data_IF_456453135769
#
_entry.id   IF_456453135769
#
_cell.length_a   1.000
_cell.length_b   1.000
_cell.length_c   1.000
_cell.angle_alpha   90.00
_cell.angle_beta   90.00
_cell.angle_gamma   90.00
#
_symmetry.space_group_name_H-M   'P 1'
#
loop_
_entity.id
_entity.type
_entity.pdbx_description
1 polymer ?
#
# COMPACT_ATOMS: atom_id res chain seq x y z
N UNK A 1 5.83 -6.05 25.56
CA UNK A 1 4.52 -6.09 25.15
C UNK A 1 4.73 -6.69 24.07
N UNK A 2 3.86 -7.50 23.50
CA UNK A 2 3.85 -8.64 22.10
C UNK A 2 3.43 -6.95 21.33
N UNK A 3 3.72 -7.27 19.87
CA UNK A 3 2.96 -6.54 18.76
C UNK A 3 2.12 -6.90 18.09
N UNK A 4 1.07 -6.29 17.68
CA UNK A 4 -0.14 -7.14 17.28
C UNK A 4 0.56 -7.34 15.70
N UNK A 5 1.64 -6.73 15.12
CA UNK A 5 2.20 -7.76 13.91
C UNK A 5 2.52 -9.28 14.44
N UNK A 6 2.61 -9.51 15.60
CA UNK A 6 3.20 -10.55 16.09
C UNK A 6 1.64 -11.90 15.67
N UNK A 7 0.35 -11.36 15.57
CA UNK A 7 -0.67 -12.40 15.13
C UNK A 7 -0.88 -12.11 13.78
N UNK A 8 -0.11 -11.38 13.06
CA UNK A 8 -0.08 -11.76 11.38
C UNK A 8 0.28 -12.50 10.59
N UNK A 9 0.17 -13.51 10.32
CA UNK A 9 0.32 -14.88 9.71
C UNK A 9 1.08 -14.62 8.24
N UNK A 10 -0.25 -14.05 7.77
CA UNK A 10 0.13 -13.37 6.12
C UNK A 10 -1.05 -12.22 5.85
N UNK A 11 0.28 -11.27 5.19
CA UNK A 11 -0.56 -10.21 4.83
C UNK A 11 -0.81 -10.10 3.50
N UNK A 12 -1.42 -9.34 2.92
CA UNK A 12 -1.52 -8.95 0.89
C UNK A 12 -2.34 -7.16 1.17
N UNK A 13 -0.74 -6.65 0.86
CA UNK A 13 -0.68 -4.82 0.42
C UNK A 13 -1.58 -5.05 -1.00
N UNK A 14 -2.47 -4.40 -0.92
CA UNK A 14 -2.89 -3.93 -2.59
C UNK A 14 -2.42 -2.56 -2.66
N UNK A 15 -2.35 -2.45 -3.76
CA UNK A 15 -1.20 -1.31 -4.33
C UNK A 15 -2.14 -0.60 -5.51
N UNK A 16 -2.57 0.16 -5.81
CA UNK A 16 -3.42 1.10 -7.23
C UNK A 16 -1.94 1.01 -8.35
N UNK A 17 -1.42 2.28 -8.08
CA UNK A 17 0.12 1.44 -8.71
C UNK A 17 1.73 1.05 -8.46
N UNK A 18 2.69 0.67 -9.18
CA UNK A 18 3.60 0.07 -8.68
C UNK A 18 4.28 1.55 -7.96
N UNK A 19 4.73 1.37 -6.54
CA UNK A 19 5.26 2.38 -5.55
C UNK A 19 4.28 2.61 -4.13
N UNK A 20 2.91 2.63 -4.60
CA UNK A 20 2.24 3.10 -3.58
C UNK A 20 2.14 2.14 -2.00
N UNK A 21 2.66 0.88 -1.75
CA UNK A 21 2.69 -0.05 -1.41
C UNK A 21 4.05 0.05 -0.30
N UNK A 22 5.13 0.87 -0.91
CA UNK A 22 6.19 1.17 -0.55
C UNK A 22 6.00 2.22 0.13
N UNK A 23 5.31 3.31 -0.97
CA UNK A 23 5.29 4.81 0.10
C UNK A 23 4.44 4.37 1.15
N UNK A 24 3.25 4.20 1.41
CA UNK A 24 2.40 3.81 2.49
C UNK A 24 2.73 2.63 3.61
N UNK A 25 3.71 1.36 3.23
CA UNK A 25 4.05 0.08 3.70
C UNK A 25 4.77 -0.21 4.36
N UNK A 26 6.04 0.34 3.18
CA UNK A 26 7.44 -0.45 3.27
C UNK A 26 8.07 -0.72 4.17
N UNK A 27 7.91 -0.02 5.65
CA UNK A 27 8.98 -0.13 6.93
C UNK A 27 8.21 -1.13 7.49
N UNK A 28 6.75 -1.27 7.55
CA UNK A 28 5.65 -2.34 7.59
C UNK A 28 6.08 -3.81 7.06
N UNK A 29 5.77 -3.61 5.55
CA UNK A 29 6.62 -4.86 5.14
C UNK A 29 7.59 -5.27 5.42
N UNK A 30 9.08 -4.70 5.89
CA UNK A 30 10.24 -5.07 6.27
C UNK A 30 10.26 -5.33 7.62
N UNK A 31 9.38 -4.76 8.10
CA UNK A 31 9.37 -5.30 9.47
C UNK A 31 8.56 -6.80 9.60
N UNK A 32 7.17 -7.02 9.01
CA UNK A 32 6.57 -8.14 9.09
C UNK A 32 7.55 -9.52 8.33
N UNK A 33 8.27 -9.22 7.27
CA UNK A 33 8.97 -10.28 6.48
C UNK A 33 10.25 -10.34 7.48
N UNK A 34 10.72 -9.73 8.37
CA UNK A 34 11.80 -9.72 9.43
C UNK A 34 11.39 -10.70 10.54
N UNK A 35 9.88 -10.57 10.90
CA UNK A 35 9.52 -11.44 11.77
C UNK A 35 8.93 -12.63 11.36
N UNK A 36 9.57 -13.46 9.78
CA UNK A 36 8.92 -14.43 9.25
C UNK A 36 7.64 -14.52 8.92
N UNK A 37 7.09 -13.34 8.81
CA UNK A 37 5.25 -13.36 8.07
C UNK A 37 5.54 -13.22 7.12
N UNK A 38 4.73 -13.93 6.10
CA UNK A 38 4.75 -13.98 4.64
C UNK A 38 3.30 -12.68 4.27
N UNK A 39 4.21 -11.84 3.14
CA UNK A 39 3.39 -10.59 2.52
C UNK A 39 3.84 -10.80 1.23
N UNK A 40 2.78 -10.64 0.48
CA UNK A 40 1.95 -10.32 -0.97
C UNK A 40 1.80 -9.24 -1.29
N UNK A 41 2.08 -8.38 -2.34
CA UNK A 41 2.16 -7.73 -2.81
C UNK A 41 1.12 -7.56 -3.83
N UNK A 42 -0.19 -6.71 -4.22
CA UNK A 42 -0.98 -7.19 -5.45
C UNK A 42 -0.82 -5.69 -6.42
N UNK A 43 -0.43 -5.08 -7.11
CA UNK A 43 -0.34 -4.25 -7.95
C UNK A 43 -1.70 -4.23 -8.99
N UNK A 44 -2.43 -3.62 -8.98
CA UNK A 44 -3.72 -3.46 -9.82
C UNK A 44 -3.68 -2.72 -11.29
N UNK A 45 -3.02 -1.88 -11.30
CA UNK A 45 -3.23 -1.16 -12.59
C UNK A 45 -1.26 -1.45 -13.67
N UNK A 46 -1.35 -0.92 -14.53
CA UNK A 46 -0.25 -1.14 -15.28
C UNK A 46 -0.61 0.20 -16.32
N UNK A 47 0.61 1.02 -16.60
CA UNK A 47 0.60 2.30 -18.03
C UNK A 47 0.04 1.66 -18.54
N UNK A 48 -0.50 2.26 -19.99
CA UNK A 48 -1.31 1.99 -21.07
C UNK A 48 -0.84 2.83 -22.14
N UNK A 49 -0.46 2.69 -23.27
CA UNK A 49 -0.70 3.87 -24.21
C UNK A 49 -2.05 3.80 -24.84
N UNK A 50 -2.50 5.09 -25.09
CA UNK A 50 -1.49 6.55 -25.23
C UNK A 50 -0.78 6.69 -24.75
N UNK A 51 -1.50 6.88 -23.17
CA UNK A 51 -0.89 7.54 -22.11
C UNK A 51 -0.14 7.21 -21.15
N UNK A 52 0.49 6.52 -21.31
CA UNK A 52 1.85 5.90 -20.83
C UNK A 52 2.77 5.03 -21.96
N UNK A 53 4.32 5.28 -22.19
CA UNK A 53 4.79 4.16 -22.91
C UNK A 53 5.33 3.43 -22.13
N UNK A 54 4.99 2.18 -22.76
CA UNK A 54 5.17 0.71 -22.62
C UNK A 54 6.11 0.26 -21.96
N UNK A 55 7.65 1.12 -22.62
CA UNK A 55 8.88 0.83 -21.84
C UNK A 55 9.11 1.29 -20.70
N UNK A 56 8.61 2.34 -20.30
CA UNK A 56 8.08 3.07 -18.72
C UNK A 56 7.59 2.19 -17.85
N UNK A 57 6.07 1.76 -18.35
CA UNK A 57 5.76 0.94 -17.44
C UNK A 57 6.03 -0.51 -17.41
N UNK A 58 7.20 -1.33 -18.36
CA UNK A 58 7.83 -2.12 -18.01
C UNK A 58 9.12 -1.79 -16.58
N UNK A 59 9.60 -1.02 -16.90
CA UNK A 59 11.08 0.07 -16.27
C UNK A 59 10.35 0.09 -14.93
N UNK A 60 8.94 0.94 -14.68
CA UNK A 60 8.59 0.62 -12.98
C UNK A 60 8.14 -0.73 -12.65
N UNK A 61 7.92 -1.83 -12.91
CA UNK A 61 7.56 -2.78 -12.32
C UNK A 61 8.94 -3.34 -12.15
N UNK A 62 9.97 -3.27 -13.02
CA UNK A 62 10.95 -3.98 -12.92
C UNK A 62 11.38 -3.24 -11.46
N UNK A 63 11.58 -1.93 -11.69
CA UNK A 63 12.13 -1.22 -9.84
C UNK A 63 11.36 -1.83 -8.89
N UNK A 64 9.61 -1.99 -9.46
CA UNK A 64 9.16 -2.69 -7.83
C UNK A 64 9.94 -3.89 -7.54
N UNK A 65 9.94 -4.49 -8.42
CA UNK A 65 10.34 -6.45 -7.94
C UNK A 65 11.76 -5.79 -7.05
N UNK A 66 12.67 -4.78 -7.42
CA UNK A 66 13.64 -4.59 -7.05
C UNK A 66 13.61 -4.18 -5.20
N UNK A 67 12.63 -3.44 -5.01
CA UNK A 67 11.93 -2.81 -3.81
C UNK A 67 11.30 -4.02 -3.62
N UNK A 68 10.29 -4.72 -3.58
CA UNK A 68 9.89 -5.93 -3.12
C UNK A 68 11.11 -6.78 -2.79
N UNK A 69 12.09 -7.23 -3.26
CA UNK A 69 13.14 -7.82 -3.15
C UNK A 69 13.73 -7.24 -2.24
N UNK A 70 14.11 -6.33 -1.80
CA UNK A 70 14.67 -5.52 -0.68
C UNK A 70 14.15 -5.33 1.00
N UNK A 71 12.74 -5.58 0.74
CA UNK A 71 11.46 -5.80 1.63
C UNK A 71 11.43 -6.74 1.97
N UNK A 72 11.93 -8.04 0.68
CA UNK A 72 11.12 -10.06 1.68
C UNK A 72 10.10 -9.96 1.14
N UNK A 73 9.09 -9.40 0.29
CA UNK A 73 7.89 -9.68 -0.21
C UNK A 73 8.15 -11.46 -0.75
N UNK A 74 7.10 -11.93 -0.30
CA UNK A 74 6.94 -13.33 -0.77
C UNK A 74 6.85 -13.56 -2.57
N UNK A 75 5.45 -12.60 -2.84
CA UNK A 75 4.69 -12.56 -4.20
C UNK A 75 4.74 -11.43 -4.34
N UNK A 76 5.09 -10.98 -5.49
CA UNK A 76 4.23 -10.00 -6.33
C UNK A 76 3.17 -10.19 -6.78
N UNK A 77 2.02 -9.56 -7.37
CA UNK A 77 0.67 -10.23 -7.94
C UNK A 77 0.29 -9.06 -9.12
N UNK A 78 0.95 -9.22 -9.99
CA UNK A 78 0.11 -7.75 -11.19
C UNK A 78 -1.33 -8.11 -11.39
N UNK A 79 -1.49 -6.84 -12.00
CA UNK A 79 -2.96 -7.06 -12.68
C UNK A 79 -2.73 -6.61 -13.70
N UNK A 80 -3.29 -5.92 -14.84
CA UNK A 80 -2.97 -5.17 -16.11
C UNK A 80 -4.21 -3.98 -16.60
N UNK A 81 -5.16 -3.74 -15.29
CA UNK A 81 -5.75 -2.63 -15.31
C UNK A 81 -5.27 -1.45 -15.89
N UNK A 82 -5.90 -0.68 -16.86
CA UNK A 82 -5.34 0.53 -16.69
C UNK A 82 -5.38 1.85 -16.01
N UNK A 83 -4.08 2.28 -15.99
CA UNK A 83 -3.50 3.09 -14.82
C UNK A 83 -4.16 4.55 -15.15
N UNK A 84 -4.76 5.60 -14.54
CA UNK A 84 -5.61 6.66 -14.44
C UNK A 84 -6.64 6.45 -15.41
N UNK A 85 -7.21 5.50 -15.58
CA UNK A 85 -8.17 4.88 -16.06
C UNK A 85 -9.71 3.76 -15.87
N UNK A 86 -9.27 3.84 -14.12
CA UNK A 86 -10.21 2.46 -13.58
C UNK A 86 -11.78 2.86 -13.61
N UNK A 87 -11.92 3.98 -14.37
CA UNK A 87 -13.30 4.72 -13.78
C UNK A 87 -14.20 4.05 -15.14
N UNK A 88 -13.26 3.65 -16.26
CA UNK A 88 -13.50 2.83 -17.99
C UNK A 88 -13.71 1.63 -17.64
N UNK A 89 -13.36 1.10 -16.22
CA UNK A 89 -13.30 -0.77 -15.66
C UNK A 89 -14.77 -0.85 -15.74
N UNK A 90 -15.08 -1.56 -15.83
CA UNK A 90 -16.58 -2.23 -15.40
C UNK A 90 -16.22 -2.80 -14.08
N UNK A 91 -16.93 -2.25 -13.25
CA UNK A 91 -16.58 -2.20 -11.42
C UNK A 91 -16.63 -3.52 -11.02
N UNK A 92 -17.50 -4.30 -11.83
CA UNK A 92 -17.65 -5.89 -11.38
C UNK A 92 -16.19 -6.81 -12.11
N UNK A 93 -15.69 -6.37 -13.26
CA UNK A 93 -14.19 -6.67 -13.00
C UNK A 93 -13.29 -6.69 -12.22
N UNK A 94 -13.22 -5.59 -11.94
CA UNK A 94 -12.55 -4.71 -10.95
C UNK A 94 -12.63 -5.59 -9.70
N UNK A 95 -14.15 -5.83 -9.17
CA UNK A 95 -14.08 -6.14 -7.68
C UNK A 95 -14.14 -8.13 -8.10
N UNK A 96 -14.19 -8.81 -9.66
CA UNK A 96 -13.62 -10.31 -9.51
C UNK A 96 -12.43 -10.65 -9.29
N UNK A 97 -11.33 -9.99 -9.73
CA UNK A 97 -9.93 -9.86 -9.61
C UNK A 97 -9.64 -9.40 -8.17
N UNK A 98 -10.30 -8.65 -8.03
CA UNK A 98 -9.83 -8.68 -5.98
C UNK A 98 -10.37 -9.75 -5.40
N UNK A 99 -11.25 -9.97 -5.97
CA UNK A 99 -12.17 -11.73 -4.91
C UNK A 99 -10.99 -12.57 -5.15
N UNK A 100 -10.77 -12.87 -6.65
CA UNK A 100 -9.65 -13.81 -7.19
C UNK A 100 -8.60 -13.47 -6.31
N UNK A 101 -8.11 -12.70 -6.19
CA UNK A 101 -6.36 -12.25 -5.46
C UNK A 101 -6.75 -12.80 -3.96
N UNK A 102 -7.90 -12.48 -3.29
CA UNK A 102 -7.86 -12.38 -1.85
C UNK A 102 -8.17 -13.32 -1.66
N UNK A 103 -9.43 -14.31 -2.50
CA UNK A 103 -9.42 -15.86 -2.69
C UNK A 103 -8.22 -16.72 -2.18
N UNK A 104 -7.38 -16.62 -3.33
CA UNK A 104 -5.88 -17.30 -3.64
C UNK A 104 -5.25 -17.10 -2.44
N UNK A 105 -4.81 -16.04 -2.06
CA UNK A 105 -4.08 -15.56 -0.97
C UNK A 105 -4.52 -15.73 0.82
N UNK A 106 -5.67 -16.03 0.58
CA UNK A 106 -6.37 -16.24 1.91
C UNK A 106 -5.46 -15.38 3.05
N UNK A 107 -5.65 -14.19 3.07
CA UNK A 107 -4.69 -13.43 3.89
C UNK A 107 -5.45 -13.28 5.24
N UNK A 108 -4.81 -13.14 6.14
CA UNK A 108 -5.56 -12.39 7.88
C UNK A 108 -5.57 -11.09 7.60
N UNK A 109 -4.88 -10.43 7.40
CA UNK A 109 -4.62 -9.00 7.06
C UNK A 109 -4.45 -8.14 5.69
N UNK A 110 -5.42 -6.85 5.50
CA UNK A 110 -5.25 -6.33 4.15
C UNK A 110 -4.55 -5.06 5.06
N UNK A 111 -4.03 -4.66 3.98
CA UNK A 111 -3.15 -2.87 4.41
C UNK A 111 -4.13 -2.70 2.00
N UNK A 112 -4.60 -1.50 2.53
CA UNK A 112 -5.48 -0.60 1.29
C UNK A 112 -5.15 0.60 1.13
N UNK A 113 -5.09 1.07 0.26
CA UNK A 113 -5.33 2.70 -0.11
C UNK A 113 -5.81 3.41 0.73
N UNK A 114 -5.86 4.66 0.72
CA UNK A 114 -6.94 5.19 1.99
C UNK A 114 -7.91 5.97 0.37
N UNK A 115 -9.28 5.69 1.11
CA UNK A 115 -10.78 5.85 0.35
C UNK A 115 -10.54 7.67 0.32
N UNK A 116 -10.12 8.21 0.73
CA UNK A 116 -10.03 9.65 0.56
C UNK A 116 -8.92 10.47 0.25
N UNK A 117 -8.31 9.39 -0.68
CA UNK A 117 -7.05 9.55 -1.22
C UNK A 117 -7.52 10.80 -3.21
N UNK A 118 -6.80 11.56 -3.44
CA UNK A 118 -7.41 12.37 -4.59
C UNK A 118 -7.41 11.51 -6.13
N UNK A 119 -6.49 10.53 -5.83
CA UNK A 119 -6.60 9.77 -7.16
C UNK A 119 -7.79 8.84 -7.52
N UNK A 120 -8.61 8.82 -8.11
CA UNK A 120 -9.78 7.74 -8.17
C UNK A 120 -9.15 6.63 -8.33
N UNK A 121 -8.08 6.33 -9.12
CA UNK A 121 -7.76 4.49 -8.91
C UNK A 121 -7.78 4.00 -7.89
N UNK A 122 -7.54 4.85 -6.51
CA UNK A 122 -7.14 4.61 -5.18
C UNK A 122 -8.60 4.58 -4.61
N UNK A 123 -9.64 5.51 -5.10
CA UNK A 123 -11.02 5.28 -4.65
C UNK A 123 -11.41 3.93 -4.86
N UNK A 124 -11.27 3.45 -6.05
CA UNK A 124 -11.95 2.18 -6.61
C UNK A 124 -11.26 0.70 -6.12
N UNK A 125 -10.02 0.59 -6.47
CA UNK A 125 -9.22 0.12 -5.82
C UNK A 125 -9.77 -0.36 -4.10
N UNK A 126 -9.69 0.35 -3.66
CA UNK A 126 -10.07 0.10 -2.14
C UNK A 126 -11.46 -0.05 -2.14
N UNK A 127 -12.47 0.48 -2.61
CA UNK A 127 -14.15 0.23 -2.38
C UNK A 127 -14.05 -1.28 -3.28
N UNK A 128 -13.74 -1.91 -4.09
CA UNK A 128 -13.20 -3.41 -4.48
C UNK A 128 -12.55 -3.85 -3.16
N UNK A 129 -11.71 -3.79 -2.83
CA UNK A 129 -11.12 -4.67 -2.00
C UNK A 129 -11.73 -4.44 -0.65
N UNK A 130 -12.63 -3.51 -0.20
CA UNK A 130 -13.63 -3.79 0.74
C UNK A 130 -15.16 -4.57 0.21
N UNK A 131 -14.77 -5.26 -1.24
CA UNK A 131 -16.12 -5.83 -1.58
C UNK A 131 -15.55 -7.19 -1.19
N UNK A 132 -14.74 -7.16 -1.64
CA UNK A 132 -13.25 -8.65 -1.56
C UNK A 132 -13.71 -9.24 -0.39
N UNK A 133 -13.01 -8.01 0.56
CA UNK A 133 -12.55 -8.60 2.48
C UNK A 133 -13.87 -9.13 2.88
N UNK A 134 -15.06 -8.90 2.27
CA UNK A 134 -16.41 -9.40 3.40
C UNK A 134 -16.30 -10.87 3.44
N UNK A 135 -16.90 -11.39 5.02
CA UNK A 135 -17.03 -12.70 5.06
C UNK A 135 -18.45 -13.31 4.71
N UNK A 136 -17.30 -13.98 3.44
CA UNK A 136 -18.71 -14.51 2.65
C UNK A 136 -18.63 -16.20 2.56
N UNK A 137 -17.33 -16.80 3.31
CA UNK A 137 -16.89 -17.98 3.83
C UNK A 137 -16.48 -18.18 5.25
N UNK A 138 -15.44 -18.93 5.68
CA UNK A 138 -14.71 -19.13 6.66
C UNK A 138 -13.91 -18.28 6.91
N UNK A 139 -12.91 -18.72 5.77
CA UNK A 139 -11.92 -17.97 5.30
C UNK A 139 -11.93 -16.00 4.65
N UNK A 140 -11.52 -15.35 5.93
CA UNK A 140 -11.49 -14.05 5.18
C UNK A 140 -10.67 -13.23 6.36
N UNK A 141 -10.05 -12.15 5.57
CA UNK A 141 -9.50 -11.14 6.11
C UNK A 141 -9.85 -10.40 7.50
N UNK A 142 -9.49 -10.83 8.19
CA UNK A 142 -9.83 -10.62 10.07
C UNK A 142 -9.42 -9.09 10.50
N UNK A 143 -8.68 -8.53 9.71
CA UNK A 143 -8.13 -7.26 10.24
C UNK A 143 -7.60 -6.58 8.62
N UNK A 144 -8.24 -4.98 8.40
CA UNK A 144 -7.88 -4.66 7.66
C UNK A 144 -7.61 -3.42 7.87
N UNK A 145 -6.25 -2.86 7.12
CA UNK A 145 -5.79 -1.14 7.77
C UNK A 145 -5.76 -0.49 6.23
N UNK A 146 -5.90 0.93 6.18
CA UNK A 146 -6.01 1.96 5.14
C UNK A 146 -4.67 2.59 5.55
N UNK A 147 -3.93 2.44 4.08
CA UNK A 147 -2.66 3.25 4.38
C UNK A 147 -2.53 4.81 3.94
N UNK A 148 -1.61 5.65 4.45
CA UNK A 148 -1.44 7.02 3.23
C UNK A 148 -0.89 6.76 2.34
N UNK A 149 -1.07 7.25 1.47
CA UNK A 149 0.14 7.48 0.17
C UNK A 149 0.75 9.33 -0.02
N UNK A 150 1.66 9.50 0.49
CA UNK A 150 2.55 10.79 0.06
C UNK A 150 1.76 11.01 -1.29
N UNK A 151 1.48 12.55 -1.89
CA UNK A 151 1.18 13.04 -3.22
C UNK A 151 -0.06 12.83 -3.18
N UNK A 152 -0.95 12.04 -2.25
CA UNK A 152 -2.55 11.28 -2.80
C UNK A 152 -3.37 11.45 -1.50
N UNK A 153 -3.20 11.22 -0.49
CA UNK A 153 -3.88 11.24 0.81
C UNK A 153 -4.03 12.95 1.48
N UNK A 154 -2.47 13.47 1.25
CA UNK A 154 -2.77 14.76 1.89
C UNK A 154 -3.25 15.85 1.09
N UNK A 155 -3.76 15.27 -0.65
CA UNK A 155 -4.19 16.23 -1.58
C UNK A 155 -5.96 16.21 -0.88
N UNK A 156 -6.52 15.66 -0.27
CA UNK A 156 -8.05 15.28 -0.19
C UNK A 156 -8.38 16.58 0.27
N UNK A 157 -9.62 16.87 -0.01
CA UNK A 157 -10.30 18.28 0.38
C UNK A 157 -10.91 18.10 1.46
N UNK A 158 -10.03 19.22 2.60
CA UNK A 158 -10.15 19.28 4.06
C UNK A 158 -12.09 19.33 4.11
N UNK A 159 -12.34 18.79 5.08
CA UNK A 159 -13.82 19.14 5.14
C UNK A 159 -15.06 18.85 4.36
N UNK A 160 -14.27 18.35 3.07
CA UNK A 160 -15.49 18.09 1.93
C UNK A 160 -15.32 16.13 1.90
N UNK A 161 -14.26 15.74 1.46
CA UNK A 161 -13.77 14.12 2.12
C UNK A 161 -13.23 14.00 3.29
N UNK A 162 -13.20 12.29 3.32
CA UNK A 162 -12.82 11.78 3.99
C UNK A 162 -11.51 12.29 4.50
N UNK A 163 -10.82 12.52 5.87
CA UNK A 163 -9.97 12.56 6.15
C UNK A 163 -9.17 11.48 6.89
N UNK A 164 -7.51 11.25 6.59
CA UNK A 164 -6.88 10.54 7.17
C UNK A 164 -6.66 10.62 8.61
N UNK A 165 -7.06 10.01 9.36
CA UNK A 165 -7.13 10.12 10.62
C UNK A 165 -6.46 8.64 11.40
N UNK A 166 -4.98 8.29 11.41
CA UNK A 166 -4.63 7.25 11.56
C UNK A 166 -5.16 6.74 13.32
N UNK A 167 -5.36 6.11 13.36
CA UNK A 167 -5.29 5.06 14.78
C UNK A 167 -4.25 3.92 15.62
N UNK A 168 -3.35 3.37 14.32
CA UNK A 168 -2.73 2.48 14.58
C UNK A 168 -1.23 2.87 13.71
N UNK A 169 -0.10 2.89 15.06
CA UNK A 169 0.65 2.90 14.57
C UNK A 169 2.01 1.99 14.30
N UNK A 170 2.88 1.45 13.47
CA UNK A 170 3.91 0.70 13.49
C UNK A 170 5.43 1.26 13.55
N UNK A 171 5.45 0.88 14.48
CA UNK A 171 7.46 1.59 14.62
C UNK A 171 8.11 0.61 13.82
N UNK A 172 8.75 1.42 13.00
CA UNK A 172 9.69 1.40 12.15
C UNK A 172 11.01 2.22 12.02
N UNK A 173 11.49 2.27 13.42
CA UNK A 173 12.44 2.77 13.56
C UNK A 173 14.11 2.20 13.31
N UNK A 174 13.46 0.70 13.17
CA UNK A 174 14.67 -0.24 12.94
C UNK A 174 14.76 -0.65 11.54
N UNK A 175 13.60 0.17 10.63
CA UNK A 175 13.31 -0.20 9.27
C UNK A 175 13.25 0.93 8.58
N UNK A 176 13.24 2.12 9.11
CA UNK A 176 13.70 3.15 8.17
C UNK A 176 14.22 3.20 6.87
N UNK A 177 15.61 2.49 6.98
CA UNK A 177 16.64 2.37 6.11
C UNK A 177 16.02 1.89 4.77
N UNK A 178 15.48 0.71 5.60
CA UNK A 178 14.84 -0.24 4.30
C UNK A 178 13.84 -0.07 3.44
N UNK A 179 12.81 0.95 4.28
CA UNK A 179 11.95 1.61 3.62
C UNK A 179 12.30 2.56 2.43
N UNK A 180 13.36 3.49 2.89
CA UNK A 180 13.86 4.47 2.19
C UNK A 180 14.53 3.90 0.64
N UNK A 181 15.90 2.91 1.34
CA UNK A 181 16.34 1.91 0.18
C UNK A 181 15.55 1.47 -1.11
N UNK A 182 14.17 0.73 -0.32
CA UNK A 182 13.12 0.25 -1.19
C UNK A 182 12.54 1.26 -2.50
N UNK A 183 12.32 2.80 -1.52
CA UNK A 183 11.75 3.71 -2.51
C UNK A 183 12.47 4.01 -3.40
N UNK A 184 14.30 4.11 -3.08
CA UNK A 184 15.03 5.04 -3.89
C UNK A 184 15.41 3.73 -5.13
N UNK A 185 14.95 2.53 -5.25
CA UNK A 185 14.23 1.50 -6.24
C UNK A 185 13.44 2.00 -7.58
N UNK A 186 12.61 2.93 -7.01
CA UNK A 186 12.04 3.56 -8.07
C UNK A 186 12.38 4.96 -8.95
N UNK A 187 13.69 4.78 -9.45
CA UNK A 187 14.36 5.30 -9.94
C UNK A 187 13.60 6.48 -10.69
N UNK A 188 12.10 6.39 -11.37
CA UNK A 188 11.62 7.12 -13.06
C UNK A 188 10.28 7.41 -11.82
N UNK A 189 10.28 7.21 -10.46
CA UNK A 189 9.31 7.79 -9.20
C UNK A 189 9.85 9.00 -8.34
N UNK A 190 11.33 9.01 -7.81
CA UNK A 190 12.03 9.53 -6.51
C UNK A 190 12.14 10.95 -7.59
N UNK A 191 12.05 11.87 -6.73
CA UNK A 191 12.22 13.16 -6.82
C UNK A 191 13.46 13.95 -6.01
N UNK A 192 13.71 14.74 -6.37
CA UNK A 192 14.61 15.96 -5.50
C UNK A 192 13.74 17.02 -4.42
N UNK A 193 13.88 16.97 -3.11
CA UNK A 193 12.92 18.00 -2.97
C UNK A 193 13.31 20.03 -2.87
N UNK A 194 11.92 20.17 -3.19
CA UNK A 194 10.62 19.68 -2.06
C UNK A 194 9.63 18.91 -2.66
N UNK A 195 9.70 18.32 -3.40
CA UNK A 195 9.04 17.35 -4.10
C UNK A 195 8.46 16.28 -3.15
N UNK A 196 7.36 16.01 -2.56
CA UNK A 196 6.69 14.96 -1.55
C UNK A 196 7.17 13.81 -2.19
N UNK A 197 7.30 13.07 -3.74
CA UNK A 197 8.04 12.19 -3.71
C UNK A 197 9.54 11.87 -3.86
N UNK A 198 10.38 12.77 -2.33
CA UNK A 198 11.55 12.86 -2.15
C UNK A 198 11.79 11.70 -1.10
N UNK A 199 12.95 11.61 -0.80
CA UNK A 199 13.24 10.75 -0.04
C UNK A 199 13.63 11.67 1.21
N UNK A 200 13.77 12.78 1.11
CA UNK A 200 13.78 13.56 2.57
C UNK A 200 12.08 14.21 3.03
N UNK A 201 10.96 14.50 2.20
CA UNK A 201 9.74 14.34 2.52
C UNK A 201 9.38 12.63 3.42
N UNK A 202 9.75 11.80 2.71
CA UNK A 202 9.25 10.42 3.13
C UNK A 202 9.43 10.25 4.47
N UNK A 203 10.86 10.46 4.77
CA UNK A 203 11.76 10.41 6.01
C UNK A 203 10.73 11.48 7.07
N UNK A 204 10.45 12.78 6.74
CA UNK A 204 10.27 13.82 7.52
C UNK A 204 8.47 12.86 8.04
N UNK A 205 7.81 12.59 6.98
CA UNK A 205 6.43 11.50 7.29
C UNK A 205 6.82 10.85 8.43
N UNK A 206 7.81 9.73 8.35
CA UNK A 206 8.25 8.48 9.45
C UNK A 206 8.54 9.14 10.26
N UNK A 207 9.08 10.32 10.50
CA UNK A 207 9.40 10.56 11.59
C UNK A 207 8.45 11.54 12.52
N UNK A 208 7.88 12.40 11.90
CA UNK A 208 6.47 12.75 12.19
C UNK A 208 5.31 11.88 12.98
N UNK A 209 5.19 10.97 12.11
CA UNK A 209 4.23 9.92 12.76
C UNK A 209 4.82 8.65 13.78
N UNK A 210 5.94 8.61 13.65
CA UNK A 210 7.01 8.39 14.95
C UNK A 210 6.54 9.68 16.18
N UNK A 211 7.42 10.36 16.20
CA UNK A 211 7.02 11.77 17.29
C UNK A 211 5.87 11.82 17.98
N UNK A 212 4.39 11.06 16.96
CA UNK A 212 2.96 11.26 17.65
C UNK A 212 2.95 9.88 18.86
N UNK A 213 3.89 8.98 18.59
CA UNK A 213 3.49 7.85 19.53
C UNK A 213 5.03 7.23 20.39
N UNK A 214 5.76 8.62 20.53
CA UNK A 214 6.96 8.83 21.42
C UNK A 214 8.21 7.05 20.27
N UNK A 215 8.12 7.56 19.23
CA UNK A 215 9.31 6.41 18.42
C UNK A 215 10.13 7.38 17.56
N UNK A 216 11.28 7.28 16.65
CA UNK A 216 11.94 8.11 16.02
C UNK A 216 11.18 7.92 14.55
N UNK A 217 10.75 6.60 14.29
CA UNK A 217 9.81 6.52 12.80
C UNK A 217 8.60 5.66 12.77
N UNK A 218 7.55 5.88 12.59
CA UNK A 218 6.03 4.98 12.28
C UNK A 218 5.88 5.27 10.86
N UNK A 219 4.87 3.94 10.60
CA UNK A 219 4.05 4.04 9.74
C UNK A 219 2.69 4.32 10.25
N UNK A 220 1.68 4.56 9.74
CA UNK A 220 0.45 5.18 10.28
C UNK A 220 -0.29 4.81 9.72
N UNK A 221 -1.53 3.93 10.25
CA UNK A 221 -2.42 3.53 9.09
C UNK A 221 -4.10 3.68 10.22
N UNK A 222 -5.19 3.80 9.37
CA UNK A 222 -6.78 3.51 9.60
C UNK A 222 -6.99 2.12 9.61
N UNK A 223 -7.17 1.72 11.08
CA UNK A 223 -7.85 0.19 10.95
C UNK A 223 -9.21 0.46 10.47
N UNK A 224 -9.72 -0.10 9.46
CA UNK A 224 -10.97 0.21 9.44
C UNK A 224 -12.15 -1.05 9.92
N UNK A 225 -11.41 -2.22 9.99
CA UNK A 225 -12.10 -3.68 10.35
C UNK A 225 -11.25 -4.01 11.39
N UNK A 226 -11.58 -5.24 12.21
CA UNK A 226 -10.98 -6.53 12.79
C UNK A 226 -12.12 -6.96 13.92
N UNK A 227 -12.15 -8.11 13.45
CA UNK A 227 -12.78 -9.87 14.09
C UNK A 227 -11.91 -10.01 15.04
N UNK A 228 -11.89 -10.34 16.58
CA UNK A 228 -11.75 -11.54 17.17
C UNK A 228 -12.36 -12.92 17.17
#
# INVERSE_FOLDING_TARGET
MASFLDTIDRALVIAPHPDDEVLGCGGTIARLTALGREVHVAVMTRGTAPRFDPASADAVRAEALEAHALLGVAETHWHDFPAAELDRVAHADLNKAMQDIVGRIAPDTLFLPFVGDIHLDHQLVFNSAMVAARPRSPVYPVRIYAYETMSETNWNAPGITACFQPNVFVDISRFAAAKAAAFGCFTSQVQSFPSERSQEALAALARFRGATVYREAAEAFMLLREVG
#
